data_IF_793056909120
#
_entry.id   IF_793056909120
#
_cell.length_a   1.000
_cell.length_b   1.000
_cell.length_c   1.000
_cell.angle_alpha   90.00
_cell.angle_beta   90.00
_cell.angle_gamma   90.00
#
_symmetry.space_group_name_H-M   'P 1'
#
loop_
_entity.id
_entity.type
_entity.pdbx_description
1 polymer ?
#
# COMPACT_ATOMS: atom_id res chain seq x y z
N UNK A 1 -6.15 -4.39 -19.15
CA UNK A 1 -5.95 -3.61 -18.62
C UNK A 1 -5.41 -2.25 -18.62
N UNK A 2 -6.12 -0.87 -19.31
CA UNK A 2 -5.71 0.40 -20.03
C UNK A 2 -5.64 1.53 -18.70
N UNK A 3 -6.54 1.07 -17.53
CA UNK A 3 -6.90 1.99 -16.69
C UNK A 3 -5.69 2.48 -16.29
N UNK A 4 -5.12 1.45 -15.19
CA UNK A 4 -4.10 0.91 -14.38
C UNK A 4 -2.55 1.52 -15.05
N UNK A 5 -2.54 1.68 -16.09
CA UNK A 5 -1.28 1.44 -16.72
C UNK A 5 -0.94 2.93 -17.22
N UNK A 6 -2.14 3.50 -17.12
CA UNK A 6 -2.14 5.34 -17.60
C UNK A 6 -2.03 6.00 -16.18
N UNK A 7 -2.33 5.29 -15.10
CA UNK A 7 -2.63 5.65 -13.79
C UNK A 7 -0.88 5.37 -13.16
N UNK A 8 -0.15 3.93 -13.37
CA UNK A 8 0.88 4.23 -13.43
C UNK A 8 1.91 4.90 -13.63
N UNK A 9 1.89 5.22 -15.07
CA UNK A 9 2.70 5.81 -16.03
C UNK A 9 2.92 7.33 -15.56
N UNK A 10 1.67 8.12 -14.68
CA UNK A 10 1.52 9.44 -14.59
C UNK A 10 1.89 9.32 -12.96
N UNK A 11 1.99 8.34 -12.29
CA UNK A 11 2.45 8.30 -10.59
C UNK A 11 4.09 8.42 -10.68
N UNK A 12 4.16 7.85 -11.45
CA UNK A 12 5.83 7.01 -11.70
C UNK A 12 6.66 8.86 -12.22
N UNK A 13 5.84 9.52 -12.80
CA UNK A 13 5.96 11.25 -12.62
C UNK A 13 5.48 11.75 -11.49
N UNK A 14 4.74 11.90 -11.11
CA UNK A 14 4.11 12.38 -9.66
C UNK A 14 4.86 12.25 -8.48
N UNK A 15 5.47 10.89 -8.49
CA UNK A 15 6.51 10.79 -7.50
C UNK A 15 7.60 10.72 -7.70
N UNK A 16 8.47 11.62 -8.50
CA UNK A 16 9.00 11.75 -9.04
C UNK A 16 10.34 10.79 -9.30
N UNK A 17 10.13 9.57 -9.72
CA UNK A 17 11.16 8.20 -9.50
C UNK A 17 11.79 8.63 -10.72
N UNK A 18 13.28 8.37 -10.29
CA UNK A 18 14.31 8.39 -11.78
C UNK A 18 14.11 6.78 -12.85
N UNK A 19 13.63 5.94 -12.13
CA UNK A 19 13.65 4.99 -12.91
C UNK A 19 11.79 5.04 -13.67
N UNK A 20 11.89 5.12 -15.14
CA UNK A 20 10.53 4.97 -15.27
C UNK A 20 10.20 4.14 -16.21
N UNK A 21 10.89 2.62 -16.09
CA UNK A 21 10.14 1.40 -16.87
C UNK A 21 9.06 0.92 -15.38
N UNK A 22 7.90 1.10 -16.23
CA UNK A 22 6.61 0.57 -15.83
C UNK A 22 6.86 -1.05 -15.49
N UNK A 23 7.46 -1.52 -15.48
CA UNK A 23 7.53 -3.35 -14.79
C UNK A 23 8.07 -3.63 -13.58
N UNK A 24 9.02 -2.37 -13.33
CA UNK A 24 9.57 -2.37 -11.90
C UNK A 24 8.72 -1.97 -10.94
N UNK A 25 7.50 -1.57 -11.10
CA UNK A 25 6.41 -0.68 -10.17
C UNK A 25 5.28 -1.85 -10.52
N UNK A 26 4.84 -1.57 -9.35
CA UNK A 26 3.43 -2.69 -9.28
C UNK A 26 2.03 -1.03 -9.33
N UNK A 27 0.56 -1.50 -9.14
CA UNK A 27 -0.12 -0.23 -9.42
C UNK A 27 -0.65 -1.32 -8.27
N UNK A 28 -0.96 -0.45 -7.07
CA UNK A 28 -1.57 -1.03 -6.18
C UNK A 28 -2.01 -0.02 -5.07
N UNK A 29 -2.86 -0.74 -3.85
CA UNK A 29 -3.77 0.05 -3.08
C UNK A 29 -2.70 0.68 -2.40
N UNK A 30 -3.07 1.93 -1.74
CA UNK A 30 -2.70 2.50 -0.07
C UNK A 30 -2.72 1.72 1.36
N UNK A 31 -4.26 1.99 1.13
CA UNK A 31 -5.20 1.07 1.85
C UNK A 31 -5.51 -0.40 1.39
N UNK A 32 -5.30 -1.65 1.82
CA UNK A 32 -5.94 -2.79 0.72
C UNK A 32 -7.04 -2.85 1.00
N UNK A 33 -7.36 -3.42 -0.15
CA UNK A 33 -9.24 -3.65 -0.07
C UNK A 33 -9.87 -4.36 1.53
N UNK A 34 -8.98 -5.16 1.88
CA UNK A 34 -9.45 -6.04 2.60
C UNK A 34 -9.21 -5.08 4.07
N UNK A 35 -8.96 -3.36 4.26
CA UNK A 35 -9.27 -2.67 5.22
C UNK A 35 -9.71 -1.69 4.63
N UNK A 36 -10.70 -1.74 3.98
CA UNK A 36 -11.64 -1.13 3.50
C UNK A 36 -11.07 0.07 2.41
N UNK A 37 -10.15 0.09 1.83
CA UNK A 37 -9.52 0.80 0.65
C UNK A 37 -10.42 0.55 -0.37
N UNK A 38 -10.35 1.97 -0.96
CA UNK A 38 -11.52 2.16 -2.19
C UNK A 38 -10.70 1.62 -3.78
N UNK A 39 -11.29 0.88 -4.08
CA UNK A 39 -10.92 -0.02 -5.04
C UNK A 39 -10.33 0.82 -6.60
N UNK A 40 -10.77 1.92 -6.79
CA UNK A 40 -10.26 2.71 -8.14
C UNK A 40 -10.48 4.00 -7.67
N UNK A 41 -10.41 4.89 -6.48
CA UNK A 41 -9.59 6.43 -6.64
C UNK A 41 -8.61 6.27 -6.82
N UNK A 42 -8.09 7.05 -7.61
CA UNK A 42 -7.03 7.45 -7.71
C UNK A 42 -6.01 7.81 -6.70
N UNK A 43 -6.60 8.15 -5.57
CA UNK A 43 -6.10 8.69 -4.09
C UNK A 43 -5.40 7.65 -3.21
N UNK A 44 -6.27 6.21 -3.66
CA UNK A 44 -5.94 5.30 -2.97
C UNK A 44 -5.11 4.16 -4.15
N UNK A 45 -4.47 4.78 -4.94
CA UNK A 45 -3.53 4.24 -5.68
C UNK A 45 -2.43 4.31 -6.08
N UNK A 46 -1.62 3.45 -6.05
CA UNK A 46 -0.23 4.07 -6.58
C UNK A 46 1.27 3.32 -7.36
N UNK A 47 2.06 3.87 -8.10
CA UNK A 47 2.99 2.69 -8.31
C UNK A 47 4.10 2.64 -7.57
N UNK A 48 3.69 1.38 -7.41
CA UNK A 48 4.73 0.49 -5.64
C UNK A 48 5.99 -0.10 -6.20
N UNK A 49 7.35 0.22 -5.61
CA UNK A 49 8.04 -0.08 -6.64
C UNK A 49 8.50 -1.52 -5.80
N UNK A 50 9.06 -2.08 -6.73
CA UNK A 50 9.67 -3.84 -6.46
C UNK A 50 11.00 -3.70 -6.07
N UNK A 51 11.73 -2.51 -6.08
CA UNK A 51 13.67 -2.63 -5.75
C UNK A 51 13.45 -1.57 -4.26
N UNK A 52 14.21 -1.95 -3.30
CA UNK A 52 14.62 -1.31 -2.46
C UNK A 52 14.12 -2.07 -0.97
N UNK A 53 14.29 -1.52 0.22
CA UNK A 53 13.69 -2.02 1.36
C UNK A 53 12.32 -1.97 1.94
N UNK A 54 11.76 -0.99 0.72
CA UNK A 54 10.17 -0.10 1.52
C UNK A 54 9.48 -0.34 -0.43
N UNK A 55 8.94 -1.70 -0.74
CA UNK A 55 8.93 -2.25 -1.98
C UNK A 55 7.73 -3.15 -1.33
N UNK A 56 6.88 -3.49 -2.86
CA UNK A 56 5.58 -4.65 -2.29
C UNK A 56 5.79 -5.45 -1.66
N UNK A 57 6.71 -6.35 -1.96
CA UNK A 57 6.56 -7.26 -1.12
C UNK A 57 7.08 -7.38 -0.10
N UNK A 58 7.14 -5.98 0.89
CA UNK A 58 7.58 -5.94 2.19
C UNK A 58 6.20 -5.15 2.99
N UNK A 59 5.38 -4.73 1.64
CA UNK A 59 4.34 -3.95 2.01
C UNK A 59 2.86 -4.71 2.36
N UNK A 60 3.51 -6.33 1.05
CA UNK A 60 2.02 -7.30 1.13
C UNK A 60 2.58 -7.75 2.63
N UNK A 61 3.79 -8.14 3.53
CA UNK A 61 3.71 -8.38 4.47
C UNK A 61 3.23 -7.91 6.07
N UNK A 62 3.37 -6.39 5.63
CA UNK A 62 2.53 -5.12 6.97
C UNK A 62 0.98 -5.78 6.38
N UNK A 63 0.06 -5.68 5.30
CA UNK A 63 -0.88 -5.58 5.05
C UNK A 63 -1.56 -7.11 5.33
N UNK A 64 -1.12 -8.09 5.40
CA UNK A 64 -0.92 -9.29 5.78
C UNK A 64 -1.41 -8.79 7.31
N UNK A 65 -0.29 -8.95 7.98
CA UNK A 65 -0.02 -9.05 9.43
C UNK A 65 -1.06 -8.06 10.36
N UNK A 66 -1.19 -6.66 9.28
CA UNK A 66 -2.32 -5.82 10.01
C UNK A 66 -3.78 -6.39 9.84
N UNK A 67 -4.29 -6.98 8.76
CA UNK A 67 -5.28 -7.42 8.13
C UNK A 67 -5.45 -8.49 9.53
N UNK A 68 -4.62 -9.68 9.40
CA UNK A 68 -4.55 -10.40 10.66
C UNK A 68 -4.85 -10.14 11.98
N UNK A 69 -4.19 -8.72 12.56
CA UNK A 69 -4.68 -8.42 14.08
C UNK A 69 -6.20 -7.83 13.87
N UNK A 70 -6.65 -7.51 12.71
CA UNK A 70 -7.91 -6.86 13.07
C UNK A 70 -8.69 -8.20 12.77
N UNK A 71 -8.73 -9.55 12.17
CA UNK A 71 -9.50 -10.76 12.16
C UNK A 71 -9.32 -11.30 13.53
N UNK A 72 -8.47 -11.06 14.28
CA UNK A 72 -8.14 -11.43 15.34
C UNK A 72 -8.78 -10.72 16.88
N UNK A 73 -9.27 -9.59 16.14
CA UNK A 73 -9.84 -8.63 17.33
C UNK A 73 -8.72 -7.90 17.92
N UNK A 74 -7.27 -7.94 17.79
CA UNK A 74 -5.98 -7.64 18.21
C UNK A 74 -6.14 -5.74 17.86
N UNK A 75 -6.33 -5.19 16.77
CA UNK A 75 -7.10 -3.84 16.28
C UNK A 75 -7.92 -4.02 16.01
N UNK A 76 -8.49 -2.69 16.28
CA UNK A 76 -9.53 -2.22 15.31
C UNK A 76 -9.63 -1.89 13.55
N UNK A 77 -10.51 -1.84 13.22
CA UNK A 77 -10.21 -1.46 11.81
C UNK A 77 -10.00 0.10 11.37
N UNK A 78 -10.54 0.89 12.15
CA UNK A 78 -10.17 2.18 12.01
C UNK A 78 -8.70 2.88 12.58
N UNK A 79 -8.53 1.52 13.82
CA UNK A 79 -6.87 2.08 13.74
C UNK A 79 -6.09 1.27 12.79
N UNK A 80 -5.83 0.17 12.21
CA UNK A 80 -5.69 -0.42 11.37
C UNK A 80 -5.41 0.52 10.07
N UNK A 81 -6.58 1.02 9.66
CA UNK A 81 -6.36 1.95 8.63
C UNK A 81 -5.58 3.27 8.29
N UNK A 82 -5.61 4.01 9.97
CA UNK A 82 -5.23 5.13 10.75
C UNK A 82 -3.71 5.47 9.94
N UNK A 83 -3.35 3.62 11.02
CA UNK A 83 -1.72 3.17 10.65
C UNK A 83 -1.27 3.15 9.51
N UNK A 84 -2.07 2.47 8.71
CA UNK A 84 -1.67 2.37 7.06
C UNK A 84 -1.42 3.40 6.45
N UNK A 85 -2.63 4.69 6.57
CA UNK A 85 -2.28 5.46 6.09
C UNK A 85 -1.41 6.72 5.99
N UNK A 86 -1.33 6.46 7.55
CA UNK A 86 -0.12 7.38 7.92
C UNK A 86 1.74 6.88 7.92
N UNK A 87 1.88 5.89 7.88
CA UNK A 87 3.16 5.32 7.65
C UNK A 87 2.89 3.53 7.75
N UNK A 88 2.73 2.85 6.73
CA UNK A 88 2.90 1.90 6.60
C UNK A 88 4.10 1.04 7.06
N UNK A 89 4.92 1.51 6.74
CA UNK A 89 6.29 0.95 7.66
C UNK A 89 6.21 0.81 8.95
N UNK A 90 5.91 1.63 9.56
CA UNK A 90 5.63 1.32 11.30
C UNK A 90 4.45 0.75 11.65
N UNK A 91 3.33 0.78 10.76
CA UNK A 91 1.71 0.38 10.90
C UNK A 91 2.05 -1.13 12.20
N UNK A 92 2.69 -1.63 11.82
CA UNK A 92 2.56 -2.90 13.10
C UNK A 92 2.77 -2.86 14.10
N UNK A 93 4.20 -1.69 13.96
CA UNK A 93 4.42 -1.17 15.73
C UNK A 93 3.59 -0.13 16.23
N UNK A 94 3.01 0.56 15.65
CA UNK A 94 2.11 1.85 16.10
C UNK A 94 0.54 0.56 16.80
N UNK A 95 0.39 -0.15 15.99
CA UNK A 95 -0.89 -1.52 16.35
C UNK A 95 -0.07 -2.25 17.60
N UNK A 96 1.18 -2.50 18.07
CA UNK A 96 1.27 -3.13 19.18
C UNK A 96 1.51 -4.41 18.47
N UNK A 97 1.54 -4.66 17.47
CA UNK A 97 1.72 -6.01 16.92
C UNK A 97 2.78 -6.83 16.19
N UNK A 98 4.09 -6.04 16.09
CA UNK A 98 5.00 -6.12 15.53
C UNK A 98 6.20 -6.97 16.93
#
# INVERSE_FOLDING_TARGET
>A
MSYTNKLKAQGIKDYGYTDTNMSDYEEDHFLPLELGGAPRDPKNLWPEPHDGDKNSYSKDRVENAVKRAVCDGKATLAAAQHAMLTDWTTAESALGIG
#
